data_IF_291508741352
#
_entry.id   IF_291508741352
#
_cell.length_a   1.000
_cell.length_b   1.000
_cell.length_c   1.000
_cell.angle_alpha   90.00
_cell.angle_beta   90.00
_cell.angle_gamma   90.00
#
_symmetry.space_group_name_H-M   'P 1'
#
loop_
_entity.id
_entity.type
_entity.pdbx_description
1 polymer ?
#
# COMPACT_ATOMS: atom_id res chain seq x y z
N UNK A 1 -8.20 -5.70 -21.07
CA UNK A 1 -6.95 -5.81 -20.10
C UNK A 1 -7.73 -6.82 -19.23
N UNK A 2 -6.70 -8.11 -18.49
CA UNK A 2 -6.75 -9.01 -17.74
C UNK A 2 -7.01 -7.94 -16.11
N UNK A 3 -7.52 -8.27 -15.26
CA UNK A 3 -7.54 -7.34 -13.98
C UNK A 3 -6.39 -8.45 -12.68
N UNK A 4 -5.19 -8.31 -12.26
CA UNK A 4 -4.75 -8.91 -11.55
C UNK A 4 -5.58 -8.05 -9.59
N UNK A 5 -4.74 -9.36 -9.15
CA UNK A 5 -4.57 -8.79 -7.70
C UNK A 5 -3.31 -8.60 -7.38
N UNK A 6 -3.55 -7.58 -6.38
CA UNK A 6 -1.75 -7.16 -6.00
C UNK A 6 -1.84 -7.31 -4.57
N UNK A 7 -1.14 -7.67 -3.95
CA UNK A 7 -0.93 -7.55 -2.27
C UNK A 7 0.23 -5.99 -1.83
N UNK A 8 -0.35 -5.27 -1.30
CA UNK A 8 0.38 -3.89 -1.07
C UNK A 8 0.83 -3.86 0.38
N UNK A 9 1.78 -3.50 0.66
CA UNK A 9 2.34 -3.45 1.82
C UNK A 9 2.78 -2.16 2.18
N UNK A 10 1.99 -1.74 3.24
CA UNK A 10 2.17 -0.23 3.81
C UNK A 10 2.92 -0.33 5.26
N UNK A 11 3.69 0.68 5.81
CA UNK A 11 3.98 0.72 7.22
C UNK A 11 2.96 2.61 7.31
N UNK A 12 2.59 2.10 7.87
CA UNK A 12 1.45 3.64 8.74
C UNK A 12 2.22 3.93 10.21
N UNK A 13 2.63 5.28 10.00
CA UNK A 13 3.33 5.79 11.03
C UNK A 13 2.34 6.21 11.90
N UNK A 14 2.34 5.89 13.48
CA UNK A 14 1.21 6.62 14.65
C UNK A 14 2.29 6.82 15.60
N UNK A 15 2.65 8.10 16.10
CA UNK A 15 3.39 7.83 17.30
C UNK A 15 3.04 8.06 18.51
N UNK A 16 1.61 7.32 18.52
CA UNK A 16 0.81 7.09 19.64
C UNK A 16 1.54 5.63 19.96
N UNK A 17 1.80 4.48 18.81
CA UNK A 17 2.48 3.59 19.03
C UNK A 17 4.07 3.18 19.96
N UNK A 18 4.50 2.47 20.47
CA UNK A 18 5.85 2.60 20.96
C UNK A 18 6.63 1.99 20.06
N UNK A 19 6.56 1.60 18.92
CA UNK A 19 7.36 1.47 17.92
C UNK A 19 6.82 2.00 16.53
N UNK A 20 6.59 3.50 16.64
CA UNK A 20 6.41 4.57 15.51
C UNK A 20 5.05 4.43 14.60
N UNK A 21 4.94 2.95 14.93
CA UNK A 21 3.64 3.14 13.59
C UNK A 21 3.53 1.45 13.77
N UNK A 22 3.10 1.01 12.04
CA UNK A 22 2.66 -0.89 12.29
C UNK A 22 2.29 -0.97 10.67
N UNK A 23 2.71 -2.85 10.42
CA UNK A 23 2.42 -2.97 8.86
C UNK A 23 1.08 -3.05 8.77
N UNK A 24 0.59 -2.60 7.52
CA UNK A 24 -0.61 -2.61 6.98
C UNK A 24 -0.93 -2.99 6.03
N UNK A 25 -1.28 -4.20 5.58
CA UNK A 25 -1.61 -4.82 4.01
C UNK A 25 -3.10 -4.47 3.30
N UNK A 26 -2.49 -4.33 1.98
CA UNK A 26 -3.95 -3.75 1.03
C UNK A 26 -4.69 -4.20 0.04
N UNK A 27 -5.28 -5.26 -0.83
CA UNK A 27 -5.33 -5.52 -2.05
C UNK A 27 -5.89 -4.23 -2.74
N UNK A 28 -4.84 -5.03 -4.24
CA UNK A 28 -4.99 -3.30 -5.44
C UNK A 28 -5.18 -4.40 -6.37
N UNK A 29 -6.50 -4.13 -6.72
CA UNK A 29 -6.45 -4.68 -8.62
C UNK A 29 -5.85 -3.67 -9.46
N UNK A 30 -5.51 -4.38 -10.15
CA UNK A 30 -4.71 -3.77 -11.31
C UNK A 30 -4.44 -4.39 -12.84
N UNK A 31 -4.26 -3.46 -13.56
CA UNK A 31 -3.82 -4.61 -15.17
C UNK A 31 -2.11 -4.43 -15.44
N UNK A 32 -1.37 -4.36 -14.14
CA UNK A 32 -0.01 -4.32 -14.35
C UNK A 32 0.92 -4.14 -13.16
N UNK A 33 1.85 -4.67 -12.75
CA UNK A 33 2.66 -3.76 -11.71
C UNK A 33 2.65 -2.71 -11.74
N UNK A 34 3.23 -1.90 -12.83
CA UNK A 34 3.18 -0.36 -12.89
C UNK A 34 2.08 0.52 -12.16
N UNK A 35 0.90 0.00 -12.77
CA UNK A 35 -0.47 0.24 -12.13
C UNK A 35 -1.09 0.25 -11.32
N UNK A 36 -0.56 -1.35 -10.78
CA UNK A 36 -0.53 -1.76 -9.18
C UNK A 36 0.30 -0.87 -8.24
N UNK A 37 1.25 -0.57 -8.28
CA UNK A 37 2.02 0.56 -7.97
C UNK A 37 2.19 1.99 -7.54
N UNK A 38 1.32 2.16 -9.10
CA UNK A 38 0.40 3.94 -8.80
C UNK A 38 -0.23 4.01 -8.28
N UNK A 39 -1.20 3.08 -8.12
CA UNK A 39 -2.55 2.82 -7.12
C UNK A 39 -2.14 2.91 -5.40
N UNK A 40 -1.00 2.02 -5.34
CA UNK A 40 -0.68 2.16 -3.85
C UNK A 40 -0.18 3.02 -3.11
N UNK A 41 0.65 3.69 -4.52
CA UNK A 41 1.33 5.31 -4.69
C UNK A 41 0.20 6.51 -3.89
N UNK A 42 -0.81 6.05 -4.86
CA UNK A 42 -1.72 7.63 -4.39
C UNK A 42 -2.74 6.99 -3.11
N UNK A 43 -2.69 5.72 -3.01
CA UNK A 43 -3.22 5.35 -1.75
C UNK A 43 -2.35 6.15 -0.21
N UNK A 44 -0.93 5.84 -0.38
CA UNK A 44 0.07 6.24 0.67
C UNK A 44 -0.03 8.00 0.53
N UNK A 45 -0.43 8.76 -0.35
CA UNK A 45 -0.06 9.87 -0.54
C UNK A 45 -1.53 10.98 -0.13
N UNK A 46 -1.87 10.17 -0.06
CA UNK A 46 -3.93 10.58 0.27
C UNK A 46 -4.42 10.10 1.57
N UNK A 47 -3.58 9.42 2.29
CA UNK A 47 -3.63 9.32 3.82
C UNK A 47 -4.02 10.61 4.79
N UNK A 48 -4.98 10.57 4.81
CA UNK A 48 -6.03 11.55 5.38
C UNK A 48 -5.07 11.70 6.87
N UNK A 49 -4.78 10.62 7.86
CA UNK A 49 -4.31 10.73 8.82
C UNK A 49 -2.94 9.68 8.74
N UNK A 50 -1.71 10.79 9.39
CA UNK A 50 -0.46 9.91 9.48
C UNK A 50 0.25 10.08 8.75
N UNK A 51 1.51 9.70 8.82
CA UNK A 51 2.05 9.39 7.24
C UNK A 51 2.14 7.64 7.01
N UNK A 52 1.82 7.39 6.08
CA UNK A 52 1.51 6.36 5.35
C UNK A 52 3.34 5.84 4.19
N UNK A 53 3.71 4.71 4.15
CA UNK A 53 4.62 4.73 3.44
C UNK A 53 4.51 2.98 2.40
N UNK A 54 4.26 3.23 1.46
CA UNK A 54 4.43 1.73 0.74
C UNK A 54 5.68 1.31 0.33
N UNK A 55 6.19 0.04 1.39
CA UNK A 55 7.10 -0.80 1.52
C UNK A 55 7.27 -1.61 0.14
N UNK A 56 6.00 -2.70 0.16
CA UNK A 56 6.36 -3.33 -0.95
C UNK A 56 4.88 -3.74 -1.88
N UNK A 57 5.06 -3.89 -3.12
CA UNK A 57 4.26 -4.65 -3.84
C UNK A 57 4.19 -6.33 -4.54
N UNK A 58 3.39 -7.08 -4.33
CA UNK A 58 3.44 -8.01 -4.96
C UNK A 58 2.02 -8.56 -5.93
N UNK A 59 2.18 -9.38 -6.91
CA UNK A 59 1.09 -9.98 -7.37
C UNK A 59 0.46 -10.99 -6.27
N UNK A 60 -0.80 -10.77 -6.47
CA UNK A 60 -1.31 -11.95 -5.69
C UNK A 60 -2.08 -13.48 -6.93
N UNK A 61 -1.28 -14.46 -6.56
CA UNK A 61 -1.25 -15.66 -7.88
C UNK A 61 -2.90 -16.16 -7.67
#
# INVERSE_FOLDING_TARGET
MKIKSYKATFFRHNPQFKNGGYVTERKIEAVSLPSARKRAREISEHCVYGSMELLDIEMEA
#
